data_IF_026064014750
#
_entry.id   IF_026064014750
#
_cell.length_a   1.000
_cell.length_b   1.000
_cell.length_c   1.000
_cell.angle_alpha   90.00
_cell.angle_beta   90.00
_cell.angle_gamma   90.00
#
_symmetry.space_group_name_H-M   'P 1'
#
loop_
_entity.id
_entity.type
_entity.pdbx_description
1 polymer ?
#
# COMPACT_ATOMS: atom_id res chain seq x y z
N UNK A 1 -6.49 59.38 44.12
CA UNK A 1 -8.16 59.19 43.58
C UNK A 1 -8.78 60.27 42.73
N UNK A 2 -9.56 59.50 41.67
CA UNK A 2 -9.39 57.83 41.15
C UNK A 2 -7.99 57.64 40.54
N UNK A 3 -7.53 56.86 39.55
CA UNK A 3 -8.57 55.85 38.71
C UNK A 3 -7.72 54.83 38.26
N UNK A 4 -8.12 53.68 37.44
CA UNK A 4 -7.61 52.49 36.58
C UNK A 4 -7.85 52.72 35.47
N UNK A 5 -7.28 52.21 34.57
CA UNK A 5 -8.03 50.88 33.69
C UNK A 5 -7.21 50.50 32.88
N UNK A 6 -7.13 49.27 32.25
CA UNK A 6 -6.50 48.20 31.77
C UNK A 6 -7.46 48.37 30.00
N UNK A 7 -6.64 48.43 29.05
CA UNK A 7 -6.93 48.31 27.98
C UNK A 7 -5.67 47.91 27.12
N UNK A 8 -5.08 46.67 27.30
CA UNK A 8 -4.26 45.75 26.00
C UNK A 8 -5.30 45.05 25.26
N UNK A 9 -5.61 45.40 24.32
CA UNK A 9 -5.95 44.67 23.20
C UNK A 9 -5.53 43.62 22.78
N UNK A 10 -6.54 42.89 22.33
CA UNK A 10 -6.56 41.29 21.71
C UNK A 10 -5.44 41.49 20.57
N UNK A 11 -4.62 40.56 20.76
CA UNK A 11 -3.44 39.98 19.39
C UNK A 11 -2.71 38.36 20.32
N UNK A 12 -3.77 37.72 19.59
CA UNK A 12 -3.02 36.01 19.58
C UNK A 12 -4.53 35.30 19.89
N UNK A 13 -5.01 34.35 18.82
CA UNK A 13 -5.93 33.33 18.82
C UNK A 13 -5.76 33.06 17.29
N UNK A 14 -5.12 32.97 16.50
CA UNK A 14 -4.92 32.17 15.16
C UNK A 14 -3.75 31.74 15.02
N UNK A 15 -4.32 29.99 15.68
CA UNK A 15 -2.82 28.92 14.90
C UNK A 15 -4.10 27.39 15.62
N UNK A 16 -5.10 27.00 15.66
CA UNK A 16 -5.25 26.15 15.72
C UNK A 16 -6.42 24.97 14.85
N UNK A 17 -6.13 25.28 13.67
CA UNK A 17 -7.24 25.02 12.44
C UNK A 17 -6.13 23.61 11.33
N UNK A 18 -5.08 23.05 11.63
CA UNK A 18 -4.52 22.78 10.80
C UNK A 18 -3.52 21.76 11.03
N UNK A 19 -3.95 20.45 11.91
CA UNK A 19 -3.01 19.34 12.06
C UNK A 19 -3.73 18.16 12.28
N UNK A 20 -4.88 17.69 11.46
CA UNK A 20 -5.42 16.43 12.00
C UNK A 20 -6.42 15.56 10.74
N UNK A 21 -5.64 15.24 10.32
CA UNK A 21 -6.46 14.58 9.15
C UNK A 21 -5.64 13.23 8.31
N UNK A 22 -5.19 12.63 8.75
CA UNK A 22 -4.31 11.37 8.46
C UNK A 22 -5.07 10.14 9.22
N UNK A 23 -5.14 9.05 8.76
CA UNK A 23 -5.61 7.30 9.47
C UNK A 23 -4.73 7.79 10.89
N UNK A 24 -5.98 7.54 11.77
CA UNK A 24 -5.38 6.84 13.25
C UNK A 24 -4.92 5.72 13.14
N UNK A 25 -3.60 5.91 13.77
CA UNK A 25 -2.58 4.12 13.00
C UNK A 25 -3.55 2.60 14.30
N UNK A 26 -4.84 3.42 14.93
CA UNK A 26 -5.58 2.24 15.27
C UNK A 26 -6.45 1.69 14.61
N UNK A 27 -6.56 2.30 13.43
CA UNK A 27 -7.46 1.95 11.96
C UNK A 27 -6.60 1.81 11.03
N UNK A 28 -5.34 1.59 10.66
CA UNK A 28 -4.41 1.23 9.27
C UNK A 28 -3.93 -0.10 9.57
N UNK A 29 -4.66 -1.87 9.12
CA UNK A 29 -4.68 -2.96 9.65
C UNK A 29 -3.23 -3.03 8.83
N UNK A 30 -2.02 -2.72 7.72
CA UNK A 30 -0.66 -2.64 7.40
C UNK A 30 -0.08 -2.48 9.02
N UNK A 31 -0.16 -1.72 10.10
CA UNK A 31 0.29 -1.79 10.97
C UNK A 31 0.50 -2.62 12.40
N UNK A 32 -0.11 -3.61 12.31
CA UNK A 32 -0.67 -4.53 13.43
C UNK A 32 -0.60 -5.62 12.99
N UNK A 33 0.05 -6.48 11.74
CA UNK A 33 0.33 -7.17 10.87
C UNK A 33 1.96 -7.26 10.71
N UNK A 34 2.75 -8.90 10.65
CA UNK A 34 3.90 -8.67 9.88
C UNK A 34 3.69 -9.05 8.34
N UNK A 35 2.27 -9.02 7.83
CA UNK A 35 2.05 -9.39 6.41
C UNK A 35 2.19 -7.61 5.14
N UNK A 36 2.44 -8.23 4.61
CA UNK A 36 1.73 -7.00 3.28
C UNK A 36 0.64 -6.73 3.09
N UNK A 37 0.29 -5.47 2.61
CA UNK A 37 -0.82 -5.23 2.49
C UNK A 37 -1.66 -6.46 1.43
N UNK A 38 -2.98 -6.58 1.42
CA UNK A 38 -3.94 -7.39 0.70
C UNK A 38 -4.14 -6.44 -0.58
N UNK A 39 -4.37 -7.04 -1.31
CA UNK A 39 -4.07 -7.23 -3.28
C UNK A 39 -5.61 -7.48 -3.85
N UNK A 40 -6.48 -6.78 -4.14
CA UNK A 40 -7.57 -7.22 -4.83
C UNK A 40 -7.31 -6.52 -6.77
N UNK A 41 -6.59 -7.39 -7.53
CA UNK A 41 -6.35 -6.88 -9.09
C UNK A 41 -7.51 -7.55 -9.92
N UNK A 42 -7.68 -7.05 -10.51
CA UNK A 42 -9.02 -7.30 -11.46
C UNK A 42 -8.19 -6.75 -13.11
N UNK A 43 -7.93 -7.67 -13.51
CA UNK A 43 -7.62 -8.24 -15.04
C UNK A 43 -8.68 -8.28 -15.72
N UNK A 44 -7.89 -8.42 -17.52
CA UNK A 44 -9.50 -8.72 -18.44
C UNK A 44 -10.18 -9.84 -18.30
N UNK A 45 -9.49 -11.08 -17.84
CA UNK A 45 -10.49 -11.98 -17.99
C UNK A 45 -10.15 -12.78 -16.58
N UNK A 46 -9.52 -12.18 -15.38
CA UNK A 46 -9.17 -12.99 -14.04
C UNK A 46 -8.89 -11.97 -12.34
N UNK A 47 -9.35 -12.15 -11.93
CA UNK A 47 -9.07 -11.80 -10.53
C UNK A 47 -8.12 -12.58 -9.72
N UNK A 48 -7.34 -11.95 -9.26
CA UNK A 48 -5.75 -12.29 -8.19
C UNK A 48 -6.51 -10.89 -6.91
N UNK A 49 -6.19 -12.01 -6.17
CA UNK A 49 -6.66 -12.02 -4.53
C UNK A 49 -5.45 -12.13 -4.05
N UNK A 50 -4.81 -11.45 -2.77
CA UNK A 50 -3.93 -12.38 -1.76
C UNK A 50 -3.13 -11.07 -1.10
N UNK A 51 -1.83 -11.26 -0.77
CA UNK A 51 -0.93 -10.39 0.08
C UNK A 51 -0.17 -9.87 -0.92
N UNK A 52 0.23 -8.78 -1.27
CA UNK A 52 1.79 -8.15 -1.88
C UNK A 52 2.90 -8.29 -1.19
N UNK A 53 3.79 -9.67 -1.94
CA UNK A 53 5.08 -9.68 -1.28
C UNK A 53 5.95 -8.78 -1.56
N UNK A 54 5.96 -8.28 -3.36
CA UNK A 54 7.14 -7.21 -3.69
C UNK A 54 6.72 -6.21 -4.64
N UNK A 55 6.98 -4.93 -4.82
CA UNK A 55 6.58 -4.08 -6.08
C UNK A 55 7.67 -4.25 -6.75
N UNK A 56 7.92 -4.69 -8.31
CA UNK A 56 9.25 -4.68 -9.10
C UNK A 56 8.59 -3.16 -10.21
N UNK A 57 9.32 -2.45 -11.12
CA UNK A 57 9.12 -1.32 -12.16
C UNK A 57 7.59 -1.46 -12.36
N UNK A 58 7.78 -2.63 -13.11
CA UNK A 58 6.20 -2.93 -13.81
C UNK A 58 5.74 -4.26 -13.80
N UNK A 59 5.31 -4.51 -12.03
CA UNK A 59 4.98 -5.70 -11.87
C UNK A 59 4.55 -6.12 -10.39
N UNK A 60 3.51 -6.66 -10.33
CA UNK A 60 3.62 -6.54 -8.38
C UNK A 60 3.89 -8.11 -8.32
N UNK A 61 4.21 -8.83 -7.35
CA UNK A 61 4.80 -9.74 -6.74
C UNK A 61 3.37 -10.59 -5.51
N UNK A 62 2.29 -11.10 -5.71
CA UNK A 62 1.00 -11.65 -4.56
C UNK A 62 1.18 -13.12 -4.74
N UNK A 63 1.10 -13.42 -3.26
CA UNK A 63 0.67 -14.56 -2.43
C UNK A 63 -0.78 -14.33 -2.85
N UNK A 64 -1.35 -14.86 -3.58
CA UNK A 64 -2.56 -15.70 -3.98
C UNK A 64 -3.13 -16.10 -2.38
N UNK A 65 -4.45 -15.72 -2.44
CA UNK A 65 -5.24 -16.89 -2.05
C UNK A 65 -5.72 -18.37 -2.12
N UNK A 66 -5.44 -18.70 -3.09
CA UNK A 66 -4.75 -20.55 -3.87
C UNK A 66 -3.45 -20.43 -3.21
N UNK A 67 -2.51 -20.11 -2.21
CA UNK A 67 -1.16 -20.04 -1.43
C UNK A 67 -0.30 -20.05 -3.03
N UNK A 68 -0.70 -19.62 -4.06
CA UNK A 68 0.74 -19.51 -5.06
C UNK A 68 1.14 -17.86 -5.35
N UNK A 69 2.39 -17.82 -5.10
CA UNK A 69 3.13 -16.68 -5.91
C UNK A 69 3.10 -16.53 -7.28
N UNK A 70 2.19 -15.43 -7.39
CA UNK A 70 2.26 -14.95 -8.85
C UNK A 70 2.65 -13.96 -9.17
N UNK A 71 2.95 -13.04 -10.72
CA UNK A 71 3.54 -12.01 -11.00
C UNK A 71 2.82 -11.48 -11.91
N UNK A 72 1.78 -10.32 -11.66
CA UNK A 72 1.04 -9.53 -12.31
C UNK A 72 1.70 -8.43 -12.77
N UNK A 73 1.63 -8.66 -14.50
CA UNK A 73 2.14 -6.65 -14.46
C UNK A 73 1.07 -5.79 -14.71
N UNK A 74 1.60 -4.65 -14.22
CA UNK A 74 1.18 -3.52 -13.32
C UNK A 74 0.32 -3.13 -14.92
N UNK A 75 0.60 -3.40 -16.50
CA UNK A 75 -0.27 -3.34 -17.67
C UNK A 75 -1.46 -3.79 -17.63
N UNK A 76 -1.96 -5.25 -17.10
CA UNK A 76 -2.94 -6.04 -17.15
C UNK A 76 -3.99 -6.01 -16.10
N UNK A 77 -3.41 -5.06 -15.06
CA UNK A 77 -4.42 -4.41 -13.77
C UNK A 77 -5.46 -3.63 -14.52
N UNK A 78 -6.52 -3.46 -14.37
CA UNK A 78 -7.90 -2.65 -14.61
C UNK A 78 -7.83 -1.75 -13.94
N UNK A 79 -8.27 -2.83 -12.57
CA UNK A 79 -8.25 -1.83 -11.33
C UNK A 79 -7.33 -2.53 -10.07
N UNK A 80 -7.01 -1.87 -9.43
CA UNK A 80 -6.00 -2.53 -7.83
C UNK A 80 -6.34 -1.95 -6.73
N UNK A 81 -7.28 -2.71 -6.27
CA UNK A 81 -7.43 -2.11 -4.42
C UNK A 81 -6.93 -2.54 -3.69
N UNK A 82 -6.25 -1.98 -2.77
CA UNK A 82 -5.27 -2.00 -1.54
C UNK A 82 -5.59 -1.90 -0.23
N UNK A 83 -6.69 -3.21 0.62
CA UNK A 83 -7.17 -3.10 1.69
C UNK A 83 -7.69 -1.43 2.12
N UNK A 84 -7.15 -0.50 2.88
CA UNK A 84 -7.58 0.48 3.46
C UNK A 84 -6.73 1.80 2.79
N UNK A 85 -6.14 1.20 1.62
CA UNK A 85 -6.19 2.25 0.68
C UNK A 85 -7.01 2.53 -0.84
N UNK A 86 -7.44 1.62 -0.68
CA UNK A 86 -8.52 2.01 -1.86
C UNK A 86 -8.43 1.64 -3.39
N UNK A 87 -8.60 1.82 -4.28
CA UNK A 87 -8.30 2.04 -5.40
C UNK A 87 -6.97 2.33 -5.60
N UNK A 88 -5.87 2.10 -5.77
CA UNK A 88 -4.76 2.69 -6.64
C UNK A 88 -4.41 2.93 -7.86
N UNK A 89 -4.40 1.37 -8.42
CA UNK A 89 -4.95 1.32 -9.79
C UNK A 89 -6.26 1.14 -10.24
N UNK A 90 -6.13 1.91 -11.85
CA UNK A 90 -7.57 2.07 -12.04
C UNK A 90 -7.11 2.00 -14.00
N UNK A 91 -8.21 2.87 -14.62
CA UNK A 91 -7.72 2.90 -16.34
C UNK A 91 -6.61 3.30 -16.70
N UNK A 92 -5.80 4.55 -15.50
CA UNK A 92 -4.53 5.09 -15.63
C UNK A 92 -3.48 4.07 -15.12
N UNK A 93 -2.02 4.49 -16.01
CA UNK A 93 -1.14 3.34 -15.56
C UNK A 93 -0.95 4.34 -13.83
N UNK A 94 -0.78 3.74 -13.01
CA UNK A 94 -0.15 3.82 -11.58
C UNK A 94 1.63 5.10 -11.85
N UNK A 95 1.61 6.34 -10.93
CA UNK A 95 2.31 7.19 -11.08
C UNK A 95 3.70 6.45 -10.29
N UNK A 96 4.97 6.80 -10.30
CA UNK A 96 6.21 6.50 -9.61
C UNK A 96 5.75 6.45 -8.14
N UNK A 97 5.09 7.29 -7.46
CA UNK A 97 4.85 7.59 -6.05
C UNK A 97 3.51 6.69 -5.68
N UNK A 98 2.71 6.40 -6.62
CA UNK A 98 2.15 5.12 -6.35
C UNK A 98 2.80 3.60 -6.20
N UNK A 99 3.82 3.69 -6.89
CA UNK A 99 4.44 2.53 -7.21
C UNK A 99 5.40 2.27 -5.99
N UNK A 100 5.86 3.43 -5.37
CA UNK A 100 7.20 3.55 -3.68
C UNK A 100 6.10 3.52 -2.94
N UNK A 101 4.83 3.96 -2.83
CA UNK A 101 3.90 3.67 -1.76
C UNK A 101 3.05 2.05 -1.29
N UNK A 102 3.23 1.24 -2.55
CA UNK A 102 2.88 0.13 -2.76
C UNK A 102 3.60 -0.91 -1.87
N UNK A 103 5.09 -0.25 -2.68
CA UNK A 103 6.10 -1.06 -1.95
C UNK A 103 6.44 -0.90 -0.77
N UNK A 104 6.91 0.43 -0.64
CA UNK A 104 6.69 0.56 1.12
C UNK A 104 5.74 -0.42 1.91
N UNK A 105 4.82 -0.85 1.87
CA UNK A 105 3.61 -1.54 2.18
C UNK A 105 3.71 -3.09 2.05
N UNK A 106 4.35 -3.43 0.71
CA UNK A 106 4.82 -4.73 0.49
C UNK A 106 5.78 -5.57 1.62
N UNK A 107 5.47 -6.83 2.07
CA UNK A 107 5.93 -7.61 2.98
C UNK A 107 7.23 -7.77 2.69
N UNK A 108 8.30 -7.36 1.37
CA UNK A 108 9.48 -7.47 1.21
C UNK A 108 9.86 -5.93 0.50
N UNK A 109 9.51 -4.85 0.80
CA UNK A 109 9.72 -3.71 0.30
C UNK A 109 11.28 -3.31 0.06
N UNK A 110 12.24 -4.10 0.47
CA UNK A 110 13.50 -4.41 -0.53
C UNK A 110 13.78 -5.41 -1.72
N UNK A 111 12.83 -5.83 -2.31
CA UNK A 111 12.26 -6.51 -3.10
C UNK A 111 12.60 -8.27 -2.85
N UNK A 112 12.05 -9.07 -3.70
CA UNK A 112 12.79 -10.56 -3.89
C UNK A 112 13.84 -11.06 -4.42
N UNK A 113 14.99 -11.14 -3.42
CA UNK A 113 16.14 -11.44 -3.62
C UNK A 113 16.74 -12.75 -4.66
N UNK A 114 16.98 -13.00 -5.15
CA UNK A 114 16.76 -14.56 -5.90
C UNK A 114 17.25 -15.90 -5.08
N UNK A 115 18.04 -15.72 -3.91
CA UNK A 115 17.95 -16.47 -2.87
C UNK A 115 16.86 -16.61 -1.65
N UNK A 116 16.21 -15.67 -1.55
CA UNK A 116 14.59 -15.37 -1.14
C UNK A 116 13.44 -15.89 -1.73
N UNK A 117 13.59 -15.64 -3.02
CA UNK A 117 12.41 -15.92 -3.81
C UNK A 117 12.30 -17.79 -3.95
N UNK A 118 13.49 -17.96 -4.24
CA UNK A 118 13.71 -19.58 -4.37
C UNK A 118 13.10 -20.46 -2.78
N UNK A 119 13.45 -19.46 -1.83
CA UNK A 119 13.08 -20.26 -0.39
C UNK A 119 11.64 -19.77 -0.77
N UNK A 120 10.99 -18.97 -0.46
CA UNK A 120 9.41 -18.86 -0.59
C UNK A 120 8.64 -19.56 -1.93
N UNK A 121 9.31 -20.09 -3.11
CA UNK A 121 8.95 -20.70 -3.98
C UNK A 121 8.53 -21.82 -3.35
N UNK A 122 10.03 -22.67 -2.85
CA UNK A 122 10.26 -23.82 -2.48
C UNK A 122 8.90 -24.12 -1.12
N UNK A 123 8.69 -22.97 -0.14
CA UNK A 123 8.08 -23.36 0.89
C UNK A 123 6.40 -23.10 0.50
N UNK A 124 6.06 -22.80 -0.74
CA UNK A 124 4.59 -23.08 -1.54
C UNK A 124 4.82 -24.07 -2.37
N UNK A 125 5.19 -25.02 -3.09
CA UNK A 125 5.89 -26.22 -3.43
C UNK A 125 5.76 -25.69 -4.90
N UNK A 126 6.43 -24.57 -5.03
CA UNK A 126 6.60 -24.28 -6.47
C UNK A 126 7.60 -24.14 -6.85
N UNK A 127 8.15 -23.55 -8.55
CA UNK A 127 9.68 -23.85 -8.89
C UNK A 127 9.92 -22.98 -9.89
N UNK A 128 8.95 -22.08 -9.92
CA UNK A 128 8.69 -20.63 -10.75
C UNK A 128 7.55 -19.67 -10.30
N UNK A 129 7.60 -18.58 -10.57
CA UNK A 129 6.51 -17.46 -10.09
C UNK A 129 5.74 -17.42 -11.34
N UNK A 130 4.16 -18.05 -11.37
CA UNK A 130 3.51 -18.24 -12.17
C UNK A 130 3.13 -16.62 -12.80
N UNK A 131 3.09 -16.26 -14.13
CA UNK A 131 2.76 -15.30 -14.56
C UNK A 131 1.63 -15.09 -15.24
N UNK A 132 0.59 -13.76 -14.66
CA UNK A 132 -0.56 -13.52 -14.72
C UNK A 132 -1.32 -12.99 -16.31
N UNK A 133 -2.05 -13.05 -17.03
CA UNK A 133 -2.13 -12.46 -18.34
C UNK A 133 -3.20 -11.41 -18.78
#
# INVERSE_FOLDING_TARGET
MPTMLRSILLSGMVLLGACSHGPSLQKFEPAHAPGGIEADLRLAHAQVRGELLAVQDTALIVLSDERKIVLVPVSKVKLGNFGDLGTLIGDWKPGRDTMERLRLLSRFPAGLTPALRGRLLAAYGQTDVEIVQ
#
